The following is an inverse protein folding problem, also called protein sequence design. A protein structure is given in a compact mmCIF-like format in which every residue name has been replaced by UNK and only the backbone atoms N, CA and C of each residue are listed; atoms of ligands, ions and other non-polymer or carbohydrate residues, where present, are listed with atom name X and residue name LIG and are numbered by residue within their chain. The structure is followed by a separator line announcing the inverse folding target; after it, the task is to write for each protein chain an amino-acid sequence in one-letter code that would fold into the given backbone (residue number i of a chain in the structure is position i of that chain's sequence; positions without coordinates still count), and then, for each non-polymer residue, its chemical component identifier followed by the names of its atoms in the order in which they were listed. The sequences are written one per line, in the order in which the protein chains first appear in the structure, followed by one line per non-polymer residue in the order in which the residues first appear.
data_IF_858755693237
#
_entry.id   IF_858755693237
#
_cell.length_a   1.000
_cell.length_b   1.000
_cell.length_c   1.000
_cell.angle_alpha   90.00
_cell.angle_beta   90.00
_cell.angle_gamma   90.00
#
_symmetry.space_group_name_H-M   'P 1'
#
loop_
_entity.id
_entity.type
_entity.pdbx_description
1 polymer ?
#
# COMPACT_ATOMS: atom_id res chain seq x y z
N UNK A 1 5.90 -27.62 -28.14
CA UNK A 1 6.61 -26.33 -28.32
C UNK A 1 5.74 -25.36 -28.60
N UNK A 2 5.43 -24.38 -27.55
CA UNK A 2 4.66 -23.55 -27.97
C UNK A 2 5.56 -22.39 -27.78
N UNK A 3 5.79 -21.39 -29.27
CA UNK A 3 6.83 -20.44 -29.55
C UNK A 3 6.50 -19.19 -28.27
N UNK A 4 7.88 -18.78 -27.74
CA UNK A 4 7.58 -17.40 -26.97
C UNK A 4 8.08 -16.10 -27.44
N UNK A 5 6.67 -15.50 -27.85
CA UNK A 5 6.71 -14.09 -28.42
C UNK A 5 7.90 -13.07 -27.59
N UNK A 6 9.03 -13.70 -27.50
CA UNK A 6 10.21 -12.03 -27.15
C UNK A 6 10.52 -11.19 -28.19
N UNK A 7 9.56 -10.63 -28.85
CA UNK A 7 9.83 -9.23 -29.35
C UNK A 7 9.14 -8.46 -28.45
N UNK A 8 9.66 -7.80 -28.00
CA UNK A 8 9.47 -6.73 -26.88
C UNK A 8 10.25 -5.92 -25.72
N UNK A 9 11.19 -5.20 -26.35
CA UNK A 9 11.93 -4.36 -25.01
C UNK A 9 11.67 -3.57 -24.06
N UNK A 10 10.51 -3.67 -24.22
CA UNK A 10 9.32 -2.92 -22.92
C UNK A 10 9.12 -4.48 -21.86
N UNK A 11 9.16 -5.34 -22.23
CA UNK A 11 8.74 -6.11 -21.35
C UNK A 11 9.82 -7.00 -20.34
N UNK A 12 11.14 -6.67 -20.50
CA UNK A 12 12.50 -7.02 -19.55
C UNK A 12 12.49 -5.14 -18.85
N UNK A 13 11.83 -4.44 -18.83
CA UNK A 13 12.29 -2.80 -18.18
C UNK A 13 11.14 -2.73 -17.04
N UNK A 14 12.08 -2.35 -15.99
CA UNK A 14 11.66 -1.95 -14.53
C UNK A 14 9.89 -1.56 -14.68
N UNK A 15 9.41 -1.14 -13.79
CA UNK A 15 8.11 -0.70 -14.04
C UNK A 15 8.57 0.22 -13.37
N UNK A 16 8.02 1.80 -14.48
CA UNK A 16 8.40 3.06 -13.74
C UNK A 16 6.83 3.61 -13.72
N UNK A 17 6.30 4.24 -11.95
CA UNK A 17 5.30 4.49 -12.01
C UNK A 17 5.72 6.27 -12.55
N UNK A 18 4.60 6.80 -13.19
CA UNK A 18 4.42 7.77 -13.78
C UNK A 18 4.61 9.46 -13.17
N UNK A 19 5.50 10.55 -12.90
CA UNK A 19 5.54 11.74 -12.62
C UNK A 19 4.36 12.43 -11.87
N UNK A 20 2.90 11.99 -12.29
CA UNK A 20 2.18 12.19 -12.26
C UNK A 20 1.34 11.74 -10.89
N UNK A 21 1.40 12.67 -9.97
CA UNK A 21 0.48 12.46 -8.61
C UNK A 21 0.28 14.24 -7.99
N UNK A 22 -0.56 14.18 -7.39
CA UNK A 22 -0.69 15.14 -6.26
C UNK A 22 0.75 14.71 -4.83
N UNK A 23 1.56 15.63 -5.07
CA UNK A 23 3.41 15.18 -3.87
C UNK A 23 2.92 15.85 -2.57
N UNK A 24 1.91 16.75 -2.61
CA UNK A 24 1.41 16.70 -1.04
C UNK A 24 0.93 15.85 -0.18
N UNK A 25 -0.33 15.31 -1.03
CA UNK A 25 -1.21 14.80 -0.47
C UNK A 25 -0.24 13.05 -0.65
N UNK A 26 0.62 12.61 -1.36
CA UNK A 26 1.35 11.34 -1.26
C UNK A 26 2.08 11.23 -0.28
N UNK A 27 2.97 12.71 0.35
CA UNK A 27 3.53 12.99 1.25
C UNK A 27 2.93 12.49 2.71
N UNK A 28 1.83 13.47 2.77
CA UNK A 28 0.68 13.46 4.10
C UNK A 28 0.67 11.61 4.31
N UNK A 29 0.18 11.09 3.18
CA UNK A 29 -0.14 9.47 3.20
C UNK A 29 0.81 8.64 3.65
N UNK A 30 1.86 8.87 3.10
CA UNK A 30 3.22 8.37 3.78
C UNK A 30 3.52 8.30 4.96
N UNK A 31 3.52 9.56 5.52
CA UNK A 31 4.04 9.80 7.03
C UNK A 31 2.21 9.20 7.62
N UNK A 32 1.21 9.62 7.19
CA UNK A 32 0.53 9.05 8.20
C UNK A 32 0.46 7.22 7.88
N UNK A 33 1.15 6.71 6.91
CA UNK A 33 1.47 5.17 6.96
C UNK A 33 2.41 4.72 8.13
N UNK A 34 3.09 5.07 7.87
CA UNK A 34 4.92 5.29 8.63
C UNK A 34 4.19 4.88 10.70
N UNK A 35 3.19 6.61 10.40
CA UNK A 35 3.06 6.40 12.00
C UNK A 35 1.99 5.50 12.58
N UNK A 36 0.98 4.78 11.36
CA UNK A 36 -0.01 4.04 11.67
C UNK A 36 0.54 2.34 11.51
N UNK A 37 1.56 2.79 11.11
CA UNK A 37 2.51 0.68 11.07
C UNK A 37 3.23 0.83 12.19
N UNK A 38 3.43 1.89 13.11
CA UNK A 38 3.96 2.02 14.63
C UNK A 38 3.12 1.76 15.65
N UNK A 39 2.17 2.34 15.39
CA UNK A 39 1.28 2.71 16.32
C UNK A 39 -0.33 1.71 16.59
N UNK A 40 -0.55 1.47 15.28
CA UNK A 40 -1.49 0.35 15.12
C UNK A 40 -1.40 -1.24 15.26
N UNK A 41 -1.23 -2.12 16.24
CA UNK A 41 -0.56 -3.25 15.85
C UNK A 41 -1.27 -4.07 15.08
N UNK A 42 -2.59 -3.81 14.54
CA UNK A 42 -3.21 -4.79 13.44
C UNK A 42 -2.34 -4.03 12.12
N UNK A 43 -1.99 -2.91 12.15
CA UNK A 43 -1.13 -2.48 10.81
C UNK A 43 0.06 -3.27 10.73
N UNK A 44 0.54 -2.87 11.98
CA UNK A 44 2.04 -3.41 12.43
C UNK A 44 2.35 -4.90 11.88
N UNK A 45 1.17 -6.12 12.36
CA UNK A 45 1.41 -7.52 12.13
C UNK A 45 1.31 -7.29 10.59
N UNK A 46 0.36 -6.75 10.06
CA UNK A 46 0.43 -6.78 8.66
C UNK A 46 1.40 -6.52 7.83
N UNK A 47 2.11 -5.23 8.26
CA UNK A 47 3.47 -4.85 7.78
C UNK A 47 4.16 -6.06 7.80
N UNK A 48 4.56 -6.56 9.17
CA UNK A 48 5.50 -7.31 9.21
C UNK A 48 5.67 -8.37 8.62
N UNK A 49 4.45 -9.41 8.56
CA UNK A 49 3.99 -10.05 8.00
C UNK A 49 4.08 -10.32 6.39
N UNK A 50 3.92 -8.95 5.41
CA UNK A 50 4.06 -9.10 4.01
C UNK A 50 5.36 -8.37 3.63
N UNK A 51 6.57 -8.12 4.99
CA UNK A 51 7.65 -8.14 5.06
C UNK A 51 8.51 -9.34 4.89
N UNK A 52 8.13 -10.03 5.59
CA UNK A 52 8.46 -11.77 5.95
C UNK A 52 8.31 -12.64 4.53
N UNK A 53 7.14 -11.86 4.00
CA UNK A 53 7.04 -12.75 2.76
C UNK A 53 7.65 -12.45 2.12
N UNK A 54 9.11 -11.69 1.50
CA UNK A 54 10.05 -11.28 0.75
C UNK A 54 9.80 -10.00 0.24
N UNK A 55 8.57 -9.33 0.29
CA UNK A 55 8.15 -8.12 -0.37
C UNK A 55 9.14 -7.22 -0.16
N UNK A 56 8.84 -6.71 -1.05
CA UNK A 56 9.87 -4.72 -1.32
C UNK A 56 9.05 -3.97 -0.14
N UNK A 57 9.41 -3.48 1.06
CA UNK A 57 9.15 -2.74 2.12
C UNK A 57 8.22 -1.41 1.53
N UNK A 58 8.66 -0.97 0.43
CA UNK A 58 8.38 0.17 -0.08
C UNK A 58 6.92 -0.20 -0.58
N UNK A 59 6.67 -1.38 -1.41
CA UNK A 59 5.31 -2.57 -1.77
C UNK A 59 4.22 -2.24 -0.66
N UNK A 60 5.19 -2.91 0.59
CA UNK A 60 4.16 -3.06 2.15
C UNK A 60 4.14 -1.80 2.27
N UNK A 61 4.57 -0.36 2.70
CA UNK A 61 3.99 0.53 3.05
C UNK A 61 2.90 1.25 1.68
N UNK A 62 3.33 0.70 0.96
CA UNK A 62 2.15 1.25 -0.09
C UNK A 62 0.60 0.37 -0.28
N UNK A 63 0.66 -1.22 0.05
CA UNK A 63 -0.15 -1.66 0.61
C UNK A 63 -0.89 -0.98 2.15
N UNK A 64 -0.39 -0.45 3.14
CA UNK A 64 -0.71 -0.12 4.13
C UNK A 64 -1.21 1.50 3.70
N UNK A 65 -1.16 2.31 3.14
CA UNK A 65 -1.14 3.22 2.85
C UNK A 65 -2.74 2.55 1.93
N UNK A 66 -2.99 2.15 1.32
CA UNK A 66 -4.54 1.70 0.25
C UNK A 66 -5.51 1.53 1.63
N UNK A 67 -4.71 0.56 2.76
CA UNK A 67 -5.59 0.34 3.71
C UNK A 67 -6.12 0.79 4.05
N UNK A 68 -5.58 2.49 4.57
CA UNK A 68 -5.66 3.56 6.04
C UNK A 68 -6.81 4.41 4.51
N UNK A 69 -6.76 4.21 3.18
CA UNK A 69 -7.97 4.88 2.29
C UNK A 69 -8.80 4.43 2.79
N UNK A 70 -8.69 2.63 2.59
CA UNK A 70 -10.09 2.25 2.45
C UNK A 70 -10.92 2.09 4.08
N UNK A 71 -9.98 2.00 4.92
CA UNK A 71 -10.73 2.55 5.96
C UNK A 71 -11.48 3.94 6.20
N UNK A 72 -10.78 4.80 5.85
CA UNK A 72 -11.35 6.01 5.70
C UNK A 72 -12.66 6.32 4.64
N UNK A 73 -12.85 5.59 3.54
CA UNK A 73 -13.68 5.53 2.93
C UNK A 73 -14.81 4.97 3.27
N UNK A 74 -14.41 3.78 3.62
CA UNK A 74 -15.75 2.85 4.98
C UNK A 74 -16.52 3.19 5.76
N UNK A 75 -15.83 4.51 6.92
CA UNK A 75 -16.13 5.22 7.54
C UNK A 75 -16.90 6.28 7.20
N UNK A 76 -16.69 6.86 6.26
CA UNK A 76 -17.63 7.83 5.36
C UNK A 76 -18.89 7.08 4.23
N UNK A 77 -18.63 6.09 4.42
CA UNK A 77 -19.83 5.43 3.41
C UNK A 77 -20.85 5.02 4.87
N UNK A 78 -20.29 4.54 5.41
CA UNK A 78 -21.52 4.13 6.77
C UNK A 78 -22.09 5.52 7.40
N UNK A 79 -21.56 6.15 7.46
CA UNK A 79 -21.84 7.37 8.40
C UNK A 79 -21.66 6.99 9.86
N UNK A 80 -20.75 5.90 10.17
CA UNK A 80 -20.84 5.89 11.76
C UNK A 80 -19.19 5.99 11.96
N UNK A 81 -19.07 6.29 13.41
CA UNK A 81 -17.91 6.47 13.85
C UNK A 81 -16.52 5.26 14.08
N UNK A 82 -15.60 5.48 13.41
CA UNK A 82 -14.65 4.35 13.47
C UNK A 82 -14.70 3.26 15.15
N UNK A 83 -14.82 2.43 14.91
CA UNK A 83 -14.93 1.68 15.89
C UNK A 83 -13.41 0.86 15.94
N UNK A 84 -12.21 1.16 16.90
CA UNK A 84 -11.62 0.23 17.09
C UNK A 84 -11.83 -0.88 17.59
N UNK A 85 -11.43 -2.07 16.83
CA UNK A 85 -11.28 -3.70 16.99
C UNK A 85 -10.03 -3.51 18.47
N UNK A 86 -10.50 -3.50 19.70
CA UNK A 86 -9.36 -4.08 20.96
C UNK A 86 -9.32 -5.73 21.04
N UNK A 87 -8.69 -6.31 20.38
CA UNK A 87 -7.89 -7.78 20.92
C UNK A 87 -7.67 -7.98 21.84
#
# INVERSE_FOLDING_TARGET
MLPSCSSGSSVQKRSRVHHIANKTMKKQLHMCALSAVRHDPELKIYYERKANEGKNKMLVLNNVRNKLVLRVCAVIKRQKPYQKRVA
#
